data_IF_701771084914
#
_entry.id   IF_701771084914
#
_cell.length_a   1.000
_cell.length_b   1.000
_cell.length_c   1.000
_cell.angle_alpha   90.00
_cell.angle_beta   90.00
_cell.angle_gamma   90.00
#
_symmetry.space_group_name_H-M   'P 1'
#
loop_
_entity.id
_entity.type
_entity.pdbx_description
1 polymer ?
#
# COMPACT_ATOMS: atom_id res chain seq x y z
N UNK A 1 8.81 -6.81 21.09
CA UNK A 1 9.14 -7.98 20.15
C UNK A 1 7.75 -7.90 18.89
N UNK A 2 6.94 -7.14 18.82
CA UNK A 2 6.25 -6.96 17.55
C UNK A 2 6.90 -6.80 16.67
N UNK A 3 7.66 -5.47 16.22
CA UNK A 3 8.43 -4.94 15.79
C UNK A 3 9.14 -6.58 14.88
N UNK A 4 10.27 -6.57 15.62
CA UNK A 4 11.48 -7.67 15.25
C UNK A 4 10.59 -9.24 14.35
N UNK A 5 9.18 -9.33 15.03
CA UNK A 5 8.43 -10.55 14.24
C UNK A 5 7.61 -10.11 12.71
N UNK A 6 7.86 -8.59 12.78
CA UNK A 6 7.11 -8.01 11.70
C UNK A 6 8.00 -7.68 10.52
N UNK A 7 9.24 -7.54 10.79
CA UNK A 7 10.45 -7.06 9.96
C UNK A 7 10.72 -8.41 9.45
N UNK A 8 11.06 -9.30 10.32
CA UNK A 8 11.52 -10.75 9.68
C UNK A 8 10.51 -11.30 8.92
N UNK A 9 9.42 -10.81 9.16
CA UNK A 9 8.06 -11.61 8.06
C UNK A 9 8.22 -10.61 6.49
N UNK A 10 8.40 -9.76 6.49
CA UNK A 10 8.20 -8.81 5.67
C UNK A 10 9.67 -8.98 4.84
N UNK A 11 10.62 -9.50 5.36
CA UNK A 11 11.68 -9.57 4.64
C UNK A 11 11.55 -11.08 4.50
N UNK A 12 11.24 -12.31 4.82
CA UNK A 12 11.30 -13.08 4.61
C UNK A 12 9.91 -13.14 2.76
N UNK A 13 8.98 -12.20 2.81
CA UNK A 13 8.08 -12.25 1.48
C UNK A 13 9.11 -11.70 0.60
N UNK A 14 9.79 -10.99 0.55
CA UNK A 14 11.00 -10.43 -0.28
C UNK A 14 11.17 -11.78 -0.69
N UNK A 15 11.94 -12.61 0.23
CA UNK A 15 13.01 -13.88 -0.07
C UNK A 15 12.29 -14.64 -1.36
N UNK A 16 10.65 -14.64 -0.68
CA UNK A 16 9.79 -16.04 -1.37
C UNK A 16 10.03 -14.91 -2.97
N UNK A 17 9.13 -13.47 -2.88
CA UNK A 17 9.39 -12.93 -4.58
C UNK A 17 10.36 -12.78 -5.24
N UNK A 18 11.60 -12.50 -4.62
CA UNK A 18 12.90 -12.92 -5.33
C UNK A 18 13.32 -14.04 -5.91
N UNK A 19 13.18 -15.64 -5.15
CA UNK A 19 13.42 -17.04 -5.44
C UNK A 19 12.28 -17.11 -6.67
N UNK A 20 10.82 -16.69 -6.66
CA UNK A 20 10.12 -16.76 -7.59
C UNK A 20 10.29 -16.48 -8.71
N UNK A 21 10.44 -15.05 -8.81
CA UNK A 21 10.87 -14.52 -9.78
C UNK A 21 12.45 -14.77 -10.61
N UNK A 22 12.89 -15.23 -9.75
CA UNK A 22 14.48 -15.87 -9.86
C UNK A 22 14.21 -17.48 -10.90
N UNK A 23 13.70 -18.26 -10.21
CA UNK A 23 12.82 -19.59 -11.26
C UNK A 23 12.45 -19.50 -12.42
N UNK A 24 11.56 -17.99 -12.07
CA UNK A 24 10.50 -18.22 -13.41
C UNK A 24 11.23 -17.40 -14.37
N UNK A 25 12.34 -16.50 -14.40
CA UNK A 25 13.53 -15.80 -15.36
C UNK A 25 14.06 -16.84 -15.83
N UNK A 26 14.63 -18.05 -14.95
CA UNK A 26 15.73 -19.39 -15.27
C UNK A 26 17.06 -18.83 -14.38
N UNK A 27 17.30 -17.13 -14.14
CA UNK A 27 18.58 -17.23 -13.54
C UNK A 27 18.82 -16.09 -12.51
N UNK A 28 18.38 -17.40 -11.08
CA UNK A 28 18.45 -16.53 -10.04
C UNK A 28 19.49 -15.97 -9.42
N UNK A 29 20.94 -15.81 -9.62
CA UNK A 29 21.81 -15.18 -9.45
C UNK A 29 21.47 -13.42 -10.29
N UNK A 30 21.13 -13.28 -11.44
CA UNK A 30 20.66 -12.14 -11.66
C UNK A 30 19.50 -11.59 -10.84
N UNK A 31 18.46 -12.01 -10.63
CA UNK A 31 17.45 -11.61 -9.85
C UNK A 31 17.56 -11.65 -8.43
N UNK A 32 18.77 -11.67 -7.69
CA UNK A 32 19.40 -11.68 -6.26
C UNK A 32 19.90 -10.34 -6.66
N UNK A 33 20.80 -9.95 -7.56
CA UNK A 33 21.70 -8.69 -7.90
C UNK A 33 20.39 -7.71 -7.93
N UNK A 34 19.59 -7.91 -8.93
CA UNK A 34 18.51 -7.35 -9.30
C UNK A 34 18.22 -6.72 -7.50
N UNK A 35 17.76 -7.58 -6.65
CA UNK A 35 16.85 -7.32 -4.85
C UNK A 35 18.03 -6.62 -4.25
N UNK A 36 19.36 -6.88 -4.57
CA UNK A 36 20.69 -5.98 -3.70
C UNK A 36 20.39 -4.81 -4.17
N UNK A 37 20.66 -4.47 -5.44
CA UNK A 37 20.03 -3.18 -6.04
C UNK A 37 19.19 -2.24 -5.30
N UNK A 38 17.99 -3.21 -5.65
CA UNK A 38 16.69 -2.53 -5.21
C UNK A 38 16.98 -1.80 -3.69
N UNK A 39 17.15 -3.00 -3.38
CA UNK A 39 17.69 -2.83 -1.61
C UNK A 39 18.44 -1.40 -1.49
N UNK A 40 19.61 -1.26 -2.14
CA UNK A 40 20.19 -0.22 -2.10
C UNK A 40 19.96 1.45 -2.53
N UNK A 41 19.16 1.00 -3.91
CA UNK A 41 18.12 2.32 -4.49
C UNK A 41 17.30 2.80 -3.27
N UNK A 42 16.66 1.95 -2.56
CA UNK A 42 15.75 2.13 -1.33
C UNK A 42 15.87 2.78 -0.33
N UNK A 43 17.41 2.30 0.27
CA UNK A 43 17.85 2.96 1.29
C UNK A 43 18.46 4.14 1.00
N UNK A 44 18.79 4.54 -0.16
CA UNK A 44 19.92 5.72 -0.74
C UNK A 44 18.43 6.65 -0.24
N UNK A 45 17.13 6.62 -1.11
CA UNK A 45 16.03 7.19 -1.36
C UNK A 45 15.41 7.53 0.16
N UNK A 46 15.43 6.49 0.97
CA UNK A 46 15.15 6.48 2.19
C UNK A 46 15.36 7.70 3.19
N UNK A 47 16.79 7.69 2.95
CA UNK A 47 18.03 8.24 3.59
C UNK A 47 17.41 9.99 3.18
N UNK A 48 17.39 9.85 1.54
CA UNK A 48 17.28 11.41 1.36
C UNK A 48 16.27 11.77 1.36
N UNK A 49 14.75 11.16 2.01
CA UNK A 49 13.13 11.38 1.46
C UNK A 49 12.91 12.02 3.68
N UNK A 50 13.81 11.12 3.91
CA UNK A 50 13.46 10.97 5.48
C UNK A 50 13.51 12.43 5.99
N UNK A 51 13.84 13.45 5.76
CA UNK A 51 13.82 14.78 6.33
C UNK A 51 12.24 15.33 5.94
N UNK A 52 11.74 15.50 4.30
CA UNK A 52 11.05 15.95 4.12
C UNK A 52 9.36 14.68 4.68
N UNK A 53 9.81 13.63 4.92
CA UNK A 53 8.93 12.99 5.52
C UNK A 53 8.25 13.13 6.94
N UNK A 54 9.44 13.36 7.70
CA UNK A 54 9.44 13.72 8.98
C UNK A 54 8.79 15.26 9.29
N UNK A 55 8.39 15.84 8.30
CA UNK A 55 7.57 17.36 8.31
C UNK A 55 5.92 17.25 7.98
N UNK A 56 5.95 16.20 7.39
CA UNK A 56 4.70 15.72 7.60
C UNK A 56 3.63 15.25 8.22
N UNK A 57 2.30 15.51 8.82
CA UNK A 57 1.37 14.75 9.39
C UNK A 57 1.34 12.92 9.65
N UNK A 58 1.65 12.28 10.37
CA UNK A 58 2.12 11.07 10.78
C UNK A 58 0.13 10.32 10.17
N UNK A 59 -0.92 11.04 10.43
CA UNK A 59 -2.29 10.73 9.89
C UNK A 59 -2.45 11.08 8.25
N UNK A 60 -1.83 11.92 7.92
CA UNK A 60 -1.40 11.76 6.49
C UNK A 60 -0.97 11.29 5.58
N UNK A 61 0.45 10.82 6.40
CA UNK A 61 1.39 9.75 5.84
C UNK A 61 0.63 8.24 5.93
N UNK A 62 -0.07 8.10 7.23
CA UNK A 62 -0.72 6.49 7.15
C UNK A 62 -1.80 6.51 5.82
N UNK A 63 -2.81 7.36 5.77
CA UNK A 63 -3.60 7.94 4.93
C UNK A 63 -3.43 7.34 3.27
N UNK A 64 -2.30 7.96 3.01
CA UNK A 64 -1.45 8.11 1.57
C UNK A 64 -1.04 6.73 1.11
N UNK A 65 -0.68 5.88 2.24
CA UNK A 65 0.67 5.12 2.10
C UNK A 65 -0.56 4.00 2.45
N UNK A 66 -1.49 3.93 2.91
CA UNK A 66 -2.53 3.22 2.78
C UNK A 66 -3.34 3.36 1.43
N UNK A 67 -3.64 3.98 1.04
CA UNK A 67 -4.48 4.29 -0.49
C UNK A 67 -3.19 3.70 -1.39
N UNK A 68 -2.39 3.43 -1.33
CA UNK A 68 -1.63 3.77 -2.29
C UNK A 68 -1.23 2.05 -2.34
N UNK A 69 -0.59 1.53 -1.14
CA UNK A 69 -0.85 -0.11 -1.07
C UNK A 69 -1.97 -0.89 -1.43
N UNK A 70 -3.33 -0.22 -1.12
CA UNK A 70 -4.94 -0.85 -1.44
C UNK A 70 -4.68 -0.67 -3.44
N UNK A 71 -4.04 0.25 -3.74
CA UNK A 71 -4.15 0.42 -5.35
C UNK A 71 -3.19 -0.30 -6.01
N UNK A 72 -2.22 -0.58 -5.50
CA UNK A 72 -1.10 -1.20 -5.99
C UNK A 72 -1.53 -3.03 -5.63
N UNK A 73 -1.53 -3.29 -4.26
CA UNK A 73 -1.98 -4.80 -3.73
C UNK A 73 -2.95 -5.31 -4.73
N UNK A 74 -4.27 -4.36 -4.86
CA UNK A 74 -5.27 -4.64 -6.02
C UNK A 74 -4.95 -5.26 -7.22
N UNK A 75 -3.95 -4.27 -7.92
CA UNK A 75 -3.46 -4.10 -9.33
C UNK A 75 -3.05 -5.53 -9.71
N UNK A 76 -2.36 -5.95 -8.67
CA UNK A 76 -1.31 -6.98 -9.04
C UNK A 76 -2.00 -8.44 -8.68
N UNK A 77 -2.62 -8.40 -7.45
CA UNK A 77 -3.56 -9.47 -6.75
C UNK A 77 -4.66 -10.11 -8.04
N UNK A 78 -4.95 -9.35 -8.82
CA UNK A 78 -6.31 -9.25 -10.07
C UNK A 78 -5.29 -9.63 -11.23
N UNK A 79 -4.07 -9.45 -11.70
CA UNK A 79 -3.17 -9.54 -12.19
C UNK A 79 -2.61 -10.90 -12.10
N UNK A 80 -2.29 -11.33 -11.09
CA UNK A 80 -1.77 -12.52 -10.70
C UNK A 80 -2.32 -13.34 -10.93
N UNK A 81 -4.10 -13.56 -10.57
CA UNK A 81 -5.25 -13.82 -10.46
C UNK A 81 -5.79 -14.89 -12.14
N UNK A 82 -4.72 -13.86 -12.72
CA UNK A 82 -5.18 -13.91 -14.24
C UNK A 82 -4.38 -15.16 -15.12
N UNK A 83 -3.03 -15.19 -13.92
CA UNK A 83 -1.91 -16.13 -14.70
C UNK A 83 -3.01 -17.62 -14.23
N UNK A 84 -3.18 -18.15 -13.00
CA UNK A 84 -4.28 -19.25 -13.01
C UNK A 84 -5.37 -19.42 -13.82
N UNK A 85 -6.01 -18.85 -14.14
CA UNK A 85 -7.05 -19.17 -15.52
C UNK A 85 -6.77 -20.22 -16.30
N UNK A 86 -7.16 -20.73 -16.94
CA UNK A 86 -7.01 -22.19 -18.22
C UNK A 86 -7.05 -21.66 -19.21
N UNK A 87 -6.62 -19.91 -19.44
CA UNK A 87 -6.99 -19.26 -20.93
C UNK A 87 -5.43 -18.62 -20.59
N UNK A 88 -4.56 -18.37 -21.42
CA UNK A 88 -3.05 -18.23 -20.78
C UNK A 88 -3.17 -16.57 -21.06
N UNK A 89 -4.02 -15.67 -21.35
CA UNK A 89 -4.11 -14.38 -21.71
C UNK A 89 -4.35 -14.29 -19.63
N UNK A 90 -3.28 -13.07 -19.68
CA UNK A 90 -2.94 -12.05 -18.50
C UNK A 90 -4.53 -11.45 -18.06
N UNK A 91 -5.06 -11.49 -16.97
CA UNK A 91 -6.27 -10.19 -16.93
C UNK A 91 -5.49 -9.24 -17.26
N UNK A 92 -5.47 -8.35 -18.25
CA UNK A 92 -4.74 -6.86 -18.39
C UNK A 92 -5.87 -5.77 -18.17
N UNK A 93 -5.31 -5.13 -17.11
CA UNK A 93 -6.21 -4.10 -17.02
C UNK A 93 -6.50 -3.40 -17.99
N UNK A 94 -7.61 -2.61 -17.85
CA UNK A 94 -8.34 -1.65 -19.07
C UNK A 94 -7.28 -0.68 -19.18
N UNK A 95 -6.54 -0.14 -19.58
CA UNK A 95 -5.32 0.97 -19.52
C UNK A 95 -4.60 0.70 -19.39
N UNK A 96 -3.95 -0.30 -18.75
CA UNK A 96 -2.36 -1.03 -18.47
C UNK A 96 -2.12 -0.27 -17.10
N UNK A 97 -0.77 0.72 -16.87
CA UNK A 97 -0.32 1.28 -15.78
C UNK A 97 -1.47 2.34 -15.25
N UNK A 98 -2.42 2.92 -16.29
CA UNK A 98 -3.70 4.03 -15.96
C UNK A 98 -4.39 3.48 -14.76
N UNK A 99 -4.15 2.00 -15.16
CA UNK A 99 -5.59 1.45 -13.69
C UNK A 99 -4.86 1.56 -12.27
N UNK A 100 -3.73 1.87 -11.73
CA UNK A 100 -2.74 2.26 -10.79
C UNK A 100 -3.78 3.53 -10.36
N UNK A 101 -3.52 4.46 -10.95
CA UNK A 101 -3.96 5.92 -11.06
C UNK A 101 -5.80 6.13 -10.84
N UNK A 102 -6.46 4.89 -11.62
CA UNK A 102 -7.93 5.01 -11.15
C UNK A 102 -8.32 4.28 -9.97
N UNK A 103 -7.75 3.26 -9.70
CA UNK A 103 -7.86 2.71 -8.58
C UNK A 103 -7.52 3.54 -7.12
N UNK A 104 -6.65 3.94 -7.35
CA UNK A 104 -6.33 4.45 -6.11
C UNK A 104 -7.43 6.30 -6.22
N UNK A 105 -7.74 6.35 -7.33
CA UNK A 105 -8.93 7.58 -7.16
C UNK A 105 -10.02 7.01 -6.85
N UNK A 106 -10.63 5.80 -7.51
CA UNK A 106 -11.43 5.19 -6.63
C UNK A 106 -11.40 4.75 -4.93
N UNK A 107 -10.05 4.64 -4.59
CA UNK A 107 -9.84 3.97 -3.16
C UNK A 107 -10.28 5.37 -2.22
N UNK A 108 -9.83 6.80 -3.02
CA UNK A 108 -9.45 8.29 -2.51
C UNK A 108 -10.94 8.30 -2.49
N UNK A 109 -12.33 8.26 -3.22
CA UNK A 109 -13.43 8.34 -3.07
C UNK A 109 -14.22 7.71 -2.03
N UNK A 110 -14.25 6.53 -2.35
CA UNK A 110 -14.80 5.53 -1.38
C UNK A 110 -14.19 6.12 0.38
N UNK A 111 -13.03 5.77 0.36
CA UNK A 111 -12.89 6.70 1.40
C UNK A 111 -13.07 7.89 1.94
N UNK A 112 -13.38 9.33 1.15
CA UNK A 112 -14.28 10.37 1.46
C UNK A 112 -15.60 9.96 1.64
N UNK A 113 -16.21 9.30 1.19
CA UNK A 113 -17.78 8.97 0.98
C UNK A 113 -17.98 8.40 2.87
N UNK A 114 -16.70 7.35 2.74
CA UNK A 114 -16.73 7.13 4.49
C UNK A 114 -16.68 7.71 5.73
N UNK A 115 -15.65 8.83 5.36
CA UNK A 115 -15.09 10.22 6.29
C UNK A 115 -16.37 11.04 6.57
N UNK A 116 -17.51 11.24 5.13
CA UNK A 116 -18.23 12.18 5.24
C UNK A 116 -19.75 11.31 6.15
N UNK A 117 -19.54 9.90 5.89
CA UNK A 117 -20.67 9.55 6.35
C UNK A 117 -20.86 9.33 7.62
N UNK A 118 -19.51 8.74 8.24
CA UNK A 118 -19.09 8.29 9.64
C UNK A 118 -18.75 10.02 10.59
N UNK A 119 -18.73 10.75 9.88
CA UNK A 119 -18.52 12.11 10.65
C UNK A 119 -20.23 12.98 10.94
N UNK A 120 -21.26 11.92 10.76
CA UNK A 120 -22.58 12.57 11.39
C UNK A 120 -22.42 11.87 12.93
N UNK A 121 -23.57 12.23 13.70
CA UNK A 121 -23.85 13.24 14.56
C UNK A 121 -23.08 13.34 16.08
N UNK A 122 -22.17 12.46 15.81
CA UNK A 122 -21.03 12.31 17.66
C UNK A 122 -20.36 14.10 17.69
N UNK A 123 -20.47 14.82 17.04
CA UNK A 123 -20.09 15.97 17.42
C UNK A 123 -21.55 17.46 18.28
N UNK A 124 -22.68 17.06 17.64
CA UNK A 124 -23.80 17.68 18.44
C UNK A 124 -24.24 17.00 19.57
N UNK A 125 -24.07 15.48 19.67
CA UNK A 125 -24.00 14.38 21.26
C UNK A 125 -23.21 15.62 22.13
N UNK A 126 -21.82 15.79 22.07
CA UNK A 126 -21.11 16.12 22.64
C UNK A 126 -21.53 17.61 23.59
N UNK A 127 -21.90 18.37 22.49
CA UNK A 127 -22.29 19.87 22.37
C UNK A 127 -23.11 20.05 23.59
N UNK A 128 -24.29 19.41 23.18
CA UNK A 128 -25.55 19.36 24.25
C UNK A 128 -24.54 18.97 25.97
N UNK A 129 -23.84 17.54 26.12
CA UNK A 129 -23.57 17.43 27.40
C UNK A 129 -22.82 18.84 28.23
N UNK A 130 -22.01 19.21 27.54
CA UNK A 130 -21.36 20.16 28.44
C UNK A 130 -22.33 22.00 28.44
N UNK A 131 -23.31 21.67 28.24
CA UNK A 131 -24.46 22.83 28.67
C UNK A 131 -25.51 22.14 29.71
N UNK A 132 -25.41 21.03 29.55
CA UNK A 132 -26.52 20.45 30.77
C UNK A 132 -25.69 20.61 31.81
N UNK A 133 -24.49 20.31 32.14
CA UNK A 133 -23.35 20.31 33.66
C UNK A 133 -23.14 22.05 33.72
N UNK A 134 -23.62 22.87 33.00
CA UNK A 134 -23.21 24.33 32.93
C UNK A 134 -24.10 24.98 33.80
N UNK A 135 -25.30 24.00 33.51
CA UNK A 135 -26.71 24.94 34.19
C UNK A 135 -27.10 24.25 35.79
#
# INVERSE_FOLDING_TARGET
>A
MVSFKGVFLEGLEVVFIVITFGLNAGDVPVASLGAVMAVAVVLVLAIVVRKPLAMIDENLLKYGVGLLLASFGTYWAIEGVGVFRAGQAPLEWPGGDLAILALLTVWLLLSRVFVLVLRGPRAAAADHADSEEAG
#
